data_IF_183159823441
#
_entry.id   IF_183159823441
#
_cell.length_a   1.000
_cell.length_b   1.000
_cell.length_c   1.000
_cell.angle_alpha   90.00
_cell.angle_beta   90.00
_cell.angle_gamma   90.00
#
_symmetry.space_group_name_H-M   'P 1'
#
loop_
_entity.id
_entity.type
_entity.pdbx_description
1 polymer ?
#
# COMPACT_ATOMS: atom_id res chain seq x y z
N UNK A 1 6.11 -0.23 42.59
CA UNK A 1 6.96 -0.51 41.28
C UNK A 1 5.90 -1.19 40.54
N UNK A 2 5.55 0.08 39.36
CA UNK A 2 4.89 -0.25 38.53
C UNK A 2 5.05 -0.08 36.81
N UNK A 3 5.17 -1.52 36.43
CA UNK A 3 5.64 -0.66 34.83
C UNK A 3 4.78 -1.02 34.09
N UNK A 4 5.31 0.49 33.65
CA UNK A 4 3.91 1.09 32.28
C UNK A 4 4.14 -0.10 31.14
N UNK A 5 3.23 -1.10 30.75
CA UNK A 5 3.30 -1.23 29.75
C UNK A 5 3.01 -0.19 28.40
N UNK A 6 4.31 -0.01 27.66
CA UNK A 6 3.91 0.79 26.64
C UNK A 6 3.33 -0.13 25.02
N UNK A 7 2.77 0.18 24.29
CA UNK A 7 1.42 -0.23 23.20
C UNK A 7 2.99 -1.24 22.30
N UNK A 8 2.80 -2.47 22.42
CA UNK A 8 3.75 -3.28 21.97
C UNK A 8 3.51 -4.61 21.89
N UNK A 9 2.10 -5.15 21.62
CA UNK A 9 1.57 -5.91 21.00
C UNK A 9 1.86 -6.48 19.28
N UNK A 10 3.01 -7.02 19.79
CA UNK A 10 3.51 -7.43 18.54
C UNK A 10 3.66 -9.30 18.74
N UNK A 11 2.57 -9.49 19.06
CA UNK A 11 2.70 -11.63 19.81
C UNK A 11 1.66 -12.25 19.41
N UNK A 12 1.04 -10.97 17.78
CA UNK A 12 -0.03 -11.66 17.24
C UNK A 12 0.01 -12.05 15.66
N UNK A 13 -0.41 -13.14 14.89
CA UNK A 13 -0.10 -12.85 13.52
C UNK A 13 -0.29 -12.14 13.02
N UNK A 14 0.25 -11.82 11.88
CA UNK A 14 -0.24 -10.44 10.76
C UNK A 14 -1.34 -10.78 10.25
N UNK A 15 -2.34 -9.72 10.25
CA UNK A 15 -3.41 -9.86 9.32
C UNK A 15 -3.02 -10.32 8.01
N UNK A 16 -2.36 -9.47 7.47
CA UNK A 16 -2.28 -9.59 5.89
C UNK A 16 -0.74 -9.54 6.04
N UNK A 17 0.08 -10.36 5.09
CA UNK A 17 1.72 -10.83 5.07
C UNK A 17 1.96 -10.61 3.60
N UNK A 18 2.78 -10.20 3.47
CA UNK A 18 3.17 -10.24 1.81
C UNK A 18 4.85 -10.31 1.85
N UNK A 19 5.41 -11.66 1.14
CA UNK A 19 6.70 -11.33 0.93
C UNK A 19 7.45 -12.31 -0.15
N UNK A 20 8.46 -11.25 -0.35
CA UNK A 20 9.23 -11.44 -1.31
C UNK A 20 8.46 -11.00 -2.75
N UNK A 21 7.54 -9.65 -3.10
CA UNK A 21 6.77 -10.20 -3.93
C UNK A 21 7.38 -9.56 -5.05
N UNK A 22 7.05 -10.11 -5.64
CA UNK A 22 7.77 -9.91 -7.27
C UNK A 22 6.72 -9.71 -8.43
N UNK A 23 6.38 -8.50 -9.15
CA UNK A 23 5.52 -8.16 -9.95
C UNK A 23 5.98 -7.43 -11.36
N UNK A 24 5.41 -7.92 -12.64
CA UNK A 24 5.92 -7.52 -14.29
C UNK A 24 4.62 -6.72 -14.51
N UNK A 25 4.51 -6.19 -15.78
CA UNK A 25 3.63 -5.45 -16.53
C UNK A 25 4.46 -5.57 -17.84
N UNK A 26 4.59 -6.67 -18.75
CA UNK A 26 5.13 -7.34 -19.41
C UNK A 26 6.67 -6.94 -19.40
N UNK A 27 7.33 -6.55 -19.86
CA UNK A 27 9.39 -6.63 -19.93
C UNK A 27 9.37 -5.88 -18.84
N UNK A 28 8.67 -4.99 -17.59
CA UNK A 28 9.10 -4.21 -16.98
C UNK A 28 8.40 -4.74 -15.76
N UNK A 29 9.54 -4.54 -14.96
CA UNK A 29 9.61 -4.87 -13.27
C UNK A 29 9.33 -3.98 -12.25
N UNK A 30 7.64 -4.22 -12.13
CA UNK A 30 6.92 -3.10 -11.07
C UNK A 30 7.27 -2.96 -9.83
N UNK A 31 7.75 -4.42 -9.58
CA UNK A 31 7.97 -4.99 -7.88
C UNK A 31 9.02 -5.94 -7.78
N UNK A 32 10.07 -5.59 -6.95
CA UNK A 32 11.35 -6.10 -6.65
C UNK A 32 11.66 -6.61 -5.17
N UNK A 33 10.77 -7.59 -5.25
CA UNK A 33 11.08 -8.76 -3.75
C UNK A 33 10.17 -7.76 -2.98
N UNK A 34 9.07 -7.15 -2.75
CA UNK A 34 8.44 -6.33 -1.55
C UNK A 34 7.84 -6.82 -0.94
N UNK A 35 8.07 -6.73 0.35
CA UNK A 35 7.38 -8.17 1.81
C UNK A 35 7.35 -6.57 3.42
N UNK A 36 6.03 -7.02 3.61
CA UNK A 36 5.30 -6.52 4.48
C UNK A 36 4.66 -6.93 5.33
N UNK A 37 4.06 -6.48 6.80
CA UNK A 37 3.32 -7.71 7.49
C UNK A 37 2.21 -6.16 8.22
N UNK A 38 1.21 -6.72 7.89
CA UNK A 38 0.25 -5.80 8.73
C UNK A 38 -0.86 -6.92 10.04
N UNK A 39 -0.89 -6.05 10.94
CA UNK A 39 -1.74 -6.31 11.78
C UNK A 39 -2.96 -6.04 11.98
N UNK A 40 -3.87 -6.70 12.66
CA UNK A 40 -5.22 -5.85 13.18
C UNK A 40 -5.13 -4.67 13.30
N UNK A 41 -6.28 -4.00 12.65
CA UNK A 41 -6.62 -2.36 13.40
C UNK A 41 -5.38 -1.39 13.08
N UNK A 42 -4.55 -1.83 12.43
CA UNK A 42 -3.27 -0.49 11.99
C UNK A 42 -3.76 0.16 10.93
N UNK A 43 -2.66 1.12 11.01
CA UNK A 43 -3.02 2.16 9.29
C UNK A 43 -1.52 1.95 8.90
N UNK A 44 -1.12 0.85 7.76
CA UNK A 44 -0.15 1.04 7.57
C UNK A 44 0.29 1.75 6.03
N UNK A 45 1.14 2.63 5.90
CA UNK A 45 1.40 3.79 4.97
C UNK A 45 2.34 3.18 4.19
N UNK A 46 2.15 3.15 2.61
CA UNK A 46 2.87 3.04 1.51
C UNK A 46 3.00 4.53 1.11
N UNK A 47 4.44 4.96 1.06
CA UNK A 47 4.63 6.42 0.10
C UNK A 47 5.53 5.91 -0.63
N UNK A 48 5.61 7.07 -1.64
CA UNK A 48 6.66 7.01 -2.54
C UNK A 48 6.22 8.02 -3.99
N UNK A 49 6.93 8.38 -4.97
CA UNK A 49 6.67 8.77 -6.02
C UNK A 49 6.04 8.03 -7.13
N UNK A 50 5.30 8.75 -8.01
CA UNK A 50 4.44 8.42 -8.95
C UNK A 50 5.49 7.12 -9.68
N UNK A 51 4.88 6.31 -10.24
CA UNK A 51 5.85 5.29 -10.89
C UNK A 51 6.42 4.04 -9.31
N UNK A 52 6.48 4.52 -8.36
CA UNK A 52 6.98 3.89 -7.20
C UNK A 52 6.80 2.20 -7.02
N UNK A 53 5.80 2.20 -7.84
CA UNK A 53 4.93 0.57 -7.99
C UNK A 53 3.87 0.14 -6.57
N UNK A 54 3.46 1.54 -5.83
CA UNK A 54 2.51 1.54 -5.32
C UNK A 54 1.24 1.27 -5.63
N UNK A 55 0.40 1.49 -6.55
CA UNK A 55 -0.59 0.82 -7.08
C UNK A 55 -1.00 -0.91 -7.66
N UNK A 56 0.67 -0.81 -7.84
CA UNK A 56 0.64 -2.29 -8.16
C UNK A 56 0.55 -2.89 -6.92
N UNK A 57 1.33 -2.51 -6.30
CA UNK A 57 1.63 -3.73 -4.85
C UNK A 57 0.13 -3.66 -4.03
N UNK A 58 -1.04 -3.03 -4.06
CA UNK A 58 -2.43 -2.69 -3.57
C UNK A 58 -2.88 -3.75 -4.60
N UNK A 59 -2.95 -3.73 -5.97
CA UNK A 59 -3.61 -4.29 -6.61
C UNK A 59 -3.15 -6.00 -7.03
N UNK A 60 -1.89 -6.12 -6.63
CA UNK A 60 -1.47 -7.70 -6.38
C UNK A 60 -1.99 -8.28 -4.77
N UNK A 61 -2.12 -7.24 -3.82
CA UNK A 61 -2.74 -8.02 -2.46
C UNK A 61 -4.17 -8.09 -3.01
N UNK A 62 -4.34 -6.94 -3.85
CA UNK A 62 -6.26 -7.11 -4.24
C UNK A 62 -6.64 -8.66 -4.89
N UNK A 63 -5.37 -9.33 -5.79
CA UNK A 63 -5.62 -10.38 -7.01
C UNK A 63 -5.83 -9.82 -7.97
N UNK A 64 -6.04 -8.22 -8.40
CA UNK A 64 -5.82 -7.80 -9.83
C UNK A 64 -4.91 -7.91 -10.73
N UNK A 65 -3.03 -7.85 -10.10
CA UNK A 65 -2.05 -8.17 -10.80
C UNK A 65 -1.49 -9.41 -9.97
N UNK A 66 -1.16 -10.54 -11.06
CA UNK A 66 -0.66 -11.94 -10.60
C UNK A 66 0.79 -11.39 -10.48
N UNK A 67 1.29 -12.02 -9.05
CA UNK A 67 2.61 -11.57 -9.15
C UNK A 67 3.63 -13.36 -9.56
N UNK A 68 4.38 -12.48 -10.10
CA UNK A 68 5.82 -13.46 -10.72
C UNK A 68 6.27 -14.37 -9.86
N UNK A 69 6.84 -13.98 -8.75
CA UNK A 69 7.18 -14.43 -7.62
C UNK A 69 7.02 -13.88 -6.08
N UNK A 70 7.07 -14.43 -5.19
CA UNK A 70 6.70 -14.64 -3.77
C UNK A 70 5.25 -14.71 -3.54
N UNK A 71 4.84 -14.13 -2.04
CA UNK A 71 3.28 -15.35 -1.89
C UNK A 71 2.45 -13.86 -0.96
N UNK A 72 1.34 -13.46 -0.77
CA UNK A 72 0.40 -12.56 0.14
C UNK A 72 -0.48 -14.30 0.82
N UNK A 73 -0.29 -13.25 2.24
CA UNK A 73 -1.20 -14.37 3.23
C UNK A 73 -2.04 -13.31 3.68
N UNK A 74 -3.19 -13.97 3.92
CA UNK A 74 -4.51 -13.61 4.55
C UNK A 74 -5.01 -14.23 5.71
N UNK A 75 -4.81 -13.93 7.37
CA UNK A 75 -5.41 -14.44 8.20
C UNK A 75 -4.24 -16.35 7.98
N UNK A 76 -3.36 -15.90 8.06
CA UNK A 76 -2.27 -17.12 8.23
C UNK A 76 -2.23 -18.10 6.77
N UNK A 77 -3.56 -17.78 5.60
CA UNK A 77 -3.91 -18.47 4.63
C UNK A 77 -3.11 -18.11 3.11
N UNK A 78 -2.44 -18.73 2.64
CA UNK A 78 -1.77 -18.51 1.26
C UNK A 78 -3.40 -18.06 0.28
N UNK A 79 -3.25 -16.92 -0.37
CA UNK A 79 -3.84 -16.07 -0.99
C UNK A 79 -3.71 -15.55 -2.32
N UNK A 80 -2.21 -16.05 -2.61
CA UNK A 80 -1.75 -15.37 -3.71
C UNK A 80 -2.31 -15.64 -5.13
N UNK A 81 -2.79 -17.02 -5.28
CA UNK A 81 -3.55 -17.37 -6.44
C UNK A 81 -5.17 -17.18 -6.58
N UNK A 82 -5.56 -16.87 -5.48
CA UNK A 82 -6.95 -16.44 -5.42
C UNK A 82 -7.22 -15.15 -6.23
N UNK A 83 -8.20 -15.43 -7.12
CA UNK A 83 -9.34 -13.71 -8.03
C UNK A 83 -9.57 -13.22 -6.89
N UNK A 84 -9.44 -12.17 -7.58
CA UNK A 84 -10.11 -10.35 -7.00
C UNK A 84 -11.06 -10.92 -6.13
N UNK A 85 -12.26 -11.50 -6.31
CA UNK A 85 -13.63 -11.75 -6.33
C UNK A 85 -13.50 -12.84 -4.77
N UNK A 86 -12.66 -13.43 -4.78
CA UNK A 86 -12.65 -14.07 -3.81
C UNK A 86 -12.06 -13.55 -2.59
N UNK A 87 -11.01 -12.89 -2.97
CA UNK A 87 -10.40 -11.29 -1.56
C UNK A 87 -11.23 -10.66 -0.96
N UNK A 88 -12.38 -10.24 -2.27
CA UNK A 88 -13.29 -9.35 -1.80
C UNK A 88 -14.23 -10.08 -0.69
N UNK A 89 -14.60 -11.22 -1.09
CA UNK A 89 -15.11 -11.69 -0.17
C UNK A 89 -14.87 -12.37 1.21
N UNK A 90 -13.51 -12.62 1.34
CA UNK A 90 -13.06 -12.85 2.46
C UNK A 90 -13.00 -11.63 3.29
N UNK A 91 -13.17 -10.45 2.93
CA UNK A 91 -12.90 -8.87 3.58
C UNK A 91 -11.48 -8.19 2.85
N UNK A 92 -10.70 -8.24 1.84
CA UNK A 92 -9.55 -7.59 1.32
C UNK A 92 -10.68 -6.82 0.48
N UNK A 93 -10.84 -5.48 0.76
CA UNK A 93 -11.57 -4.65 0.14
C UNK A 93 -10.75 -3.49 -0.68
N UNK A 94 -10.96 -3.20 -2.02
CA UNK A 94 -9.93 -1.99 -2.62
C UNK A 94 -11.13 -0.60 -2.87
N UNK A 95 -10.35 0.36 -2.76
CA UNK A 95 -10.95 1.77 -3.34
C UNK A 95 -9.62 1.82 -3.86
N UNK A 96 -9.95 2.05 -5.35
CA UNK A 96 -9.28 1.94 -6.20
C UNK A 96 -8.87 3.70 -6.60
N UNK A 97 -7.70 4.34 -7.19
CA UNK A 97 -7.37 5.45 -7.93
C UNK A 97 -8.52 5.45 -8.85
N UNK A 98 -9.18 6.94 -8.66
CA UNK A 98 -10.10 7.27 -10.07
C UNK A 98 -11.65 6.95 -9.36
N UNK A 99 -12.08 6.74 -8.43
CA UNK A 99 -13.11 6.19 -7.48
C UNK A 99 -13.95 5.20 -7.89
N UNK A 100 -13.92 4.72 -9.34
CA UNK A 100 -14.42 3.87 -9.85
C UNK A 100 -16.01 3.40 -9.66
N UNK A 101 -16.34 4.80 -9.19
CA UNK A 101 -17.97 4.40 -9.39
C UNK A 101 -18.83 4.48 -11.02
N UNK A 102 -19.97 3.93 -10.40
CA UNK A 102 -21.09 3.69 -11.73
C UNK A 102 -21.69 5.48 -12.04
N UNK A 103 -21.15 6.19 -13.06
CA UNK A 103 -22.00 7.24 -13.05
C UNK A 103 -23.17 7.42 -13.33
N UNK A 104 -24.18 6.74 -13.82
CA UNK A 104 -25.46 6.66 -14.10
C UNK A 104 -25.62 5.44 -12.96
N UNK A 105 -25.98 5.16 -12.08
CA UNK A 105 -26.30 5.19 -11.13
C UNK A 105 -26.58 6.29 -10.17
N UNK A 106 -27.00 6.03 -8.78
CA UNK A 106 -27.55 6.85 -7.56
C UNK A 106 -26.19 6.98 -6.70
N UNK A 107 -26.27 7.38 -5.97
CA UNK A 107 -25.56 7.36 -4.91
C UNK A 107 -25.94 6.08 -3.61
N UNK A 108 -27.26 5.95 -3.71
CA UNK A 108 -27.71 4.53 -2.30
C UNK A 108 -27.71 2.99 -3.62
N UNK A 109 -27.36 3.54 -4.95
CA UNK A 109 -27.81 2.34 -5.48
C UNK A 109 -25.80 2.04 -6.32
N UNK A 110 -25.28 2.94 -5.99
CA UNK A 110 -23.81 3.00 -5.53
C UNK A 110 -22.95 1.94 -4.81
N UNK A 111 -23.94 2.70 -3.25
CA UNK A 111 -23.22 1.92 -2.31
C UNK A 111 -24.06 0.27 -1.87
N UNK A 112 -25.16 0.30 -2.82
CA UNK A 112 -25.92 -1.03 -2.52
C UNK A 112 -25.47 -2.29 -3.65
N UNK A 113 -24.33 -1.92 -4.70
CA UNK A 113 -23.65 -2.47 -5.53
C UNK A 113 -22.47 -3.13 -4.60
N UNK A 114 -22.23 -2.08 -3.39
CA UNK A 114 -20.98 -2.97 -2.56
C UNK A 114 -21.53 -3.44 -1.58
N UNK A 115 -22.87 -3.92 -1.19
CA UNK A 115 -23.62 -4.68 -0.36
C UNK A 115 -24.01 -6.23 -1.14
N UNK A 116 -24.20 -6.09 -1.89
CA UNK A 116 -24.48 -7.25 -3.09
C UNK A 116 -23.44 -8.18 -2.67
N UNK A 117 -22.43 -8.71 -2.14
CA UNK A 117 -21.06 -9.38 -1.90
C UNK A 117 -21.16 -9.27 -0.33
N UNK A 118 -21.86 -8.33 0.77
CA UNK A 118 -20.60 -8.19 1.63
C UNK A 118 -21.01 -9.10 2.54
N UNK A 119 -19.63 -8.99 3.52
CA UNK A 119 -19.53 -9.66 4.43
C UNK A 119 -20.86 -9.77 5.58
N UNK A 120 -21.26 -10.71 7.00
CA UNK A 120 -21.72 -10.01 7.96
C UNK A 120 -20.76 -9.32 8.55
N UNK A 121 -20.84 -7.88 9.20
CA UNK A 121 -20.57 -7.31 9.93
C UNK A 121 -21.35 -5.45 10.54
N UNK A 122 -20.96 -4.84 10.78
CA UNK A 122 -21.41 -3.57 11.32
C UNK A 122 -21.66 -2.30 10.37
N UNK A 123 -21.06 -2.38 9.29
CA UNK A 123 -20.95 -1.81 7.85
C UNK A 123 -22.35 -1.87 6.98
N UNK A 124 -23.91 -1.14 7.18
CA UNK A 124 -24.89 -0.94 6.52
C UNK A 124 -24.47 0.53 5.88
N UNK A 125 -25.51 0.53 4.81
CA UNK A 125 -25.64 1.63 3.91
C UNK A 125 -26.19 2.80 5.30
N UNK A 126 -27.15 2.86 6.45
CA UNK A 126 -27.30 3.41 7.18
C UNK A 126 -25.99 4.12 8.25
N UNK A 127 -25.30 3.01 8.15
CA UNK A 127 -24.10 3.47 8.89
C UNK A 127 -23.32 4.10 7.83
N UNK A 128 -22.98 3.95 6.83
CA UNK A 128 -22.25 4.81 6.15
C UNK A 128 -23.03 6.06 5.97
N UNK A 129 -24.20 6.23 6.08
CA UNK A 129 -25.19 7.66 6.29
C UNK A 129 -24.58 8.38 7.66
N UNK A 130 -24.65 7.48 8.72
CA UNK A 130 -23.59 8.45 9.76
C UNK A 130 -22.60 8.90 9.90
N UNK A 131 -21.91 8.15 9.12
CA UNK A 131 -20.17 8.89 8.84
C UNK A 131 -20.31 9.95 7.74
N UNK A 132 -21.21 10.04 7.14
CA UNK A 132 -21.34 10.37 6.00
C UNK A 132 -22.76 11.15 5.95
N UNK A 133 -23.15 12.26 6.86
CA UNK A 133 -24.60 12.49 6.85
C UNK A 133 -24.72 13.36 5.27
N UNK A 134 -23.96 13.99 4.98
CA UNK A 134 -24.74 14.56 3.54
C UNK A 134 -24.87 13.76 2.61
N UNK A 135 -24.98 11.96 2.56
CA UNK A 135 -25.02 11.20 1.79
C UNK A 135 -26.45 10.88 1.79
N UNK A 136 -27.07 11.36 3.18
CA UNK A 136 -28.68 10.93 3.25
C UNK A 136 -29.46 11.55 2.77
N UNK A 137 -29.24 12.86 2.47
CA UNK A 137 -30.28 14.14 2.08
C UNK A 137 -30.06 13.90 0.42
N UNK A 138 -28.41 13.16 -0.27
CA UNK A 138 -28.33 12.89 -1.86
C UNK A 138 -28.11 11.66 -2.47
N UNK A 139 -28.84 11.11 -1.29
CA UNK A 139 -29.12 9.67 -2.13
C UNK A 139 -29.53 9.14 -3.35
N UNK A 140 -30.57 9.71 -3.63
CA UNK A 140 -31.44 9.83 -5.05
C UNK A 140 -30.59 10.41 -6.12
N UNK A 141 -29.20 11.41 -5.89
CA UNK A 141 -28.63 12.10 -6.53
C UNK A 141 -27.56 11.08 -7.60
N UNK A 142 -27.56 11.38 -8.90
CA UNK A 142 -26.04 10.69 -10.25
C UNK A 142 -25.03 10.95 -9.66
N UNK A 143 -23.73 9.64 -8.97
CA UNK A 143 -22.97 10.22 -8.94
C UNK A 143 -21.84 11.09 -9.85
N UNK A 144 -22.01 10.32 -11.57
CA UNK A 144 -21.63 12.26 -12.30
C UNK A 144 -22.08 13.30 -11.95
N UNK A 145 -22.73 13.78 -11.34
CA UNK A 145 -23.33 15.13 -11.15
C UNK A 145 -22.51 15.51 -9.43
N UNK A 146 -21.56 14.66 -8.86
CA UNK A 146 -21.20 14.98 -7.36
C UNK A 146 -20.12 15.72 -8.02
N UNK A 147 -19.25 16.44 -7.08
CA UNK A 147 -18.08 16.57 -6.95
C UNK A 147 -16.81 15.59 -6.87
N UNK A 148 -15.55 16.01 -7.15
CA UNK A 148 -14.62 14.78 -6.78
C UNK A 148 -14.39 14.22 -5.08
N UNK A 149 -14.72 15.19 -4.10
CA UNK A 149 -14.61 15.20 -2.70
C UNK A 149 -16.05 14.38 -2.27
N UNK A 150 -17.38 14.67 -3.27
CA UNK A 150 -18.20 13.81 -2.64
C UNK A 150 -18.41 12.56 -2.94
N UNK A 151 -17.68 12.04 -4.29
CA UNK A 151 -17.68 10.65 -5.40
C UNK A 151 -16.11 9.82 -4.13
N UNK A 152 -15.39 10.51 -4.20
CA UNK A 152 -14.45 9.92 -3.24
C UNK A 152 -15.26 9.36 -1.52
N UNK A 153 -15.82 10.25 -1.40
CA UNK A 153 -16.51 9.83 0.16
C UNK A 153 -17.40 8.40 -0.21
N UNK A 154 -18.30 8.13 -1.87
CA UNK A 154 -19.08 7.34 -1.64
C UNK A 154 -18.29 5.94 -2.17
N UNK A 155 -17.12 6.14 -2.48
CA UNK A 155 -16.61 4.88 -3.12
C UNK A 155 -16.23 4.00 -1.95
N UNK A 156 -15.53 5.32 -1.10
CA UNK A 156 -15.07 4.03 0.58
C UNK A 156 -16.21 3.84 1.30
N UNK A 157 -17.00 4.87 1.04
CA UNK A 157 -18.84 4.21 1.47
C UNK A 157 -19.00 2.83 1.02
N UNK A 158 -18.95 2.94 -0.67
CA UNK A 158 -19.15 1.54 -0.96
C UNK A 158 -18.81 0.63 -0.08
N UNK A 159 -16.60 0.83 -0.34
CA UNK A 159 -16.32 -0.29 0.35
C UNK A 159 -16.63 -0.50 1.33
N UNK A 160 -16.81 0.12 2.41
CA UNK A 160 -17.08 0.09 3.99
C UNK A 160 -18.22 -0.91 3.72
N UNK A 161 -19.21 -0.60 2.84
CA UNK A 161 -20.75 -1.15 2.77
C UNK A 161 -20.36 -3.28 2.79
N UNK A 162 -19.30 -3.46 2.11
CA UNK A 162 -18.92 -4.50 2.02
C UNK A 162 -18.01 -5.44 3.45
N UNK A 163 -18.00 -5.06 4.44
CA UNK A 163 -17.33 -5.33 5.43
C UNK A 163 -16.32 -5.49 5.47
N UNK A 164 -15.23 -4.73 5.04
CA UNK A 164 -13.72 -5.09 4.87
C UNK A 164 -13.49 -5.72 6.47
N UNK A 165 -12.55 -6.58 5.96
CA UNK A 165 -11.90 -6.76 7.87
C UNK A 165 -10.03 -5.82 7.31
N UNK A 166 -9.75 -5.52 5.70
CA UNK A 166 -8.57 -5.00 4.93
C UNK A 166 -9.44 -4.27 4.09
N UNK A 167 -8.72 -2.82 4.77
CA UNK A 167 -9.10 -2.09 3.45
C UNK A 167 -8.37 -1.17 2.77
N UNK A 168 -8.03 -1.48 1.50
CA UNK A 168 -6.94 -0.85 0.65
C UNK A 168 -7.03 0.38 -0.15
N UNK A 169 -6.55 1.11 0.14
CA UNK A 169 -6.51 2.98 -0.18
C UNK A 169 -6.19 3.41 -0.92
N UNK A 170 -6.33 3.16 -2.42
CA UNK A 170 -5.17 4.03 -3.39
C UNK A 170 -5.51 5.40 -3.73
N UNK A 171 -4.45 6.18 -3.50
CA UNK A 171 -4.19 7.53 -3.53
C UNK A 171 -5.84 8.21 -3.11
N UNK A 172 -5.83 8.65 -1.77
CA UNK A 172 -7.18 9.55 -1.73
C UNK A 172 -7.23 10.48 -1.38
N UNK A 173 -5.83 11.23 -1.66
CA UNK A 173 -5.83 12.89 -1.53
C UNK A 173 -5.58 13.18 -3.25
N UNK A 174 -5.39 13.11 -4.23
CA UNK A 174 -5.21 12.86 -5.40
C UNK A 174 -6.32 13.42 -6.29
N UNK A 175 -6.18 15.21 -6.68
CA UNK A 175 -6.89 16.01 -7.42
C UNK A 175 -8.27 15.94 -6.35
N UNK A 176 -7.96 16.61 -4.50
CA UNK A 176 -9.09 16.61 -4.29
C UNK A 176 -8.38 18.23 -3.76
N UNK A 177 -9.26 18.75 -3.03
CA UNK A 177 -8.83 20.21 -1.95
C UNK A 177 -8.61 19.64 -0.73
N UNK A 178 -6.99 20.42 -0.14
CA UNK A 178 -6.94 19.98 1.34
C UNK A 178 -7.99 19.70 2.27
N UNK A 179 -9.31 20.83 2.12
CA UNK A 179 -10.13 20.66 3.06
C UNK A 179 -11.00 19.21 2.92
N UNK A 180 -10.98 18.40 2.16
CA UNK A 180 -11.76 17.22 1.73
C UNK A 180 -10.93 16.25 2.15
N UNK A 181 -9.65 15.95 1.82
CA UNK A 181 -8.70 15.68 2.31
C UNK A 181 -8.60 15.08 3.72
N UNK A 182 -8.53 16.79 4.67
CA UNK A 182 -8.86 16.62 5.80
C UNK A 182 -10.10 16.02 6.35
N UNK A 183 -10.92 16.12 5.72
CA UNK A 183 -12.16 15.30 6.17
C UNK A 183 -12.34 13.65 5.99
N UNK A 184 -11.92 13.40 4.69
CA UNK A 184 -12.11 12.04 4.68
C UNK A 184 -10.61 11.38 5.74
N UNK A 185 -9.61 12.00 6.18
CA UNK A 185 -8.38 11.72 7.05
C UNK A 185 -9.46 11.13 8.29
N UNK A 186 -9.99 12.19 9.19
CA UNK A 186 -11.01 12.72 10.03
C UNK A 186 -11.73 11.73 10.38
N UNK A 187 -12.23 10.93 9.19
CA UNK A 187 -13.15 9.96 9.20
C UNK A 187 -11.92 8.16 9.74
N UNK A 188 -11.00 8.30 9.72
CA UNK A 188 -10.27 7.17 9.79
C UNK A 188 -10.37 6.66 11.23
N UNK A 189 -10.23 7.04 11.72
CA UNK A 189 -10.38 6.71 13.36
C UNK A 189 -11.51 5.92 13.50
N UNK A 190 -12.47 5.97 13.40
CA UNK A 190 -14.23 5.62 13.11
C UNK A 190 -13.86 4.38 12.44
N UNK A 191 -13.54 4.30 11.10
CA UNK A 191 -13.20 3.04 10.33
C UNK A 191 -12.95 1.71 11.19
N UNK A 192 -11.22 2.52 12.26
CA UNK A 192 -10.62 1.65 12.71
C UNK A 192 -11.20 0.95 13.78
N UNK A 193 -12.08 2.08 14.58
CA UNK A 193 -12.78 1.41 16.02
C UNK A 193 -13.85 0.02 15.64
N UNK A 194 -14.07 0.33 14.56
CA UNK A 194 -14.95 -0.53 13.84
C UNK A 194 -14.34 -2.29 13.71
N UNK A 195 -12.93 -2.49 13.99
CA UNK A 195 -12.06 -3.65 13.35
C UNK A 195 -11.60 -3.19 12.11
N UNK A 196 -11.96 -2.70 11.05
CA UNK A 196 -11.61 -2.16 9.74
C UNK A 196 -9.65 -1.99 10.12
N UNK A 197 -9.05 -2.66 9.49
CA UNK A 197 -7.55 -2.64 9.14
C UNK A 197 -7.25 -1.73 8.05
N UNK A 198 -6.59 -0.69 7.68
CA UNK A 198 -6.31 -0.08 6.91
C UNK A 198 -4.44 -0.23 6.72
N UNK A 199 -4.87 -0.04 4.97
CA UNK A 199 -3.49 -0.12 4.31
C UNK A 199 -3.55 1.04 2.67
N UNK A 200 -2.99 2.10 3.07
CA UNK A 200 -3.00 3.12 2.74
C UNK A 200 -1.67 3.32 1.70
N UNK A 201 -2.28 3.82 0.37
CA UNK A 201 -1.12 4.44 -0.29
C UNK A 201 -1.22 6.18 -0.62
N UNK A 202 -0.59 6.47 -0.54
CA UNK A 202 -0.34 8.57 -0.71
C UNK A 202 1.02 8.79 -1.24
N UNK A 203 1.29 9.73 -1.70
CA UNK A 203 2.16 10.18 -2.46
C UNK A 203 2.42 11.66 -1.61
N UNK A 204 1.42 12.01 -0.58
CA UNK A 204 1.91 13.33 0.23
C UNK A 204 2.47 12.45 1.38
N UNK A 205 3.83 12.92 1.58
CA UNK A 205 4.51 12.35 2.89
C UNK A 205 3.93 13.25 4.33
N UNK A 206 3.06 14.02 4.25
CA UNK A 206 2.88 14.73 5.53
C UNK A 206 1.22 13.99 5.84
N UNK A 207 0.63 13.63 5.09
CA UNK A 207 -0.72 13.19 5.17
C UNK A 207 -0.53 11.95 6.00
N UNK A 208 0.58 11.19 5.55
CA UNK A 208 0.47 9.53 5.80
C UNK A 208 1.20 9.76 7.15
N UNK A 209 2.44 10.27 7.41
CA UNK A 209 2.68 10.73 8.72
C UNK A 209 2.12 10.50 9.56
N UNK A 210 0.88 11.60 9.61
CA UNK A 210 -0.57 12.09 10.33
C UNK A 210 -1.13 10.73 10.95
N UNK A 211 -1.58 9.76 10.14
CA UNK A 211 -2.39 8.83 10.47
C UNK A 211 -2.10 7.54 10.35
N UNK A 212 -0.68 7.12 10.11
CA UNK A 212 -0.28 6.19 10.03
C UNK A 212 0.76 4.79 11.03
N UNK A 213 0.31 4.10 11.66
CA UNK A 213 0.71 3.37 12.91
C UNK A 213 2.11 2.72 12.18
N UNK A 214 2.11 2.18 11.14
CA UNK A 214 3.32 1.77 10.24
C UNK A 214 3.94 2.50 8.60
N UNK A 215 4.68 2.65 8.61
CA UNK A 215 5.14 3.20 7.09
C UNK A 215 6.16 2.40 6.65
N UNK A 216 6.00 2.44 5.06
CA UNK A 216 7.29 1.92 4.36
C UNK A 216 7.10 2.97 2.96
N UNK A 217 8.52 3.04 2.47
CA UNK A 217 8.89 3.96 1.65
C UNK A 217 9.02 3.24 0.37
N UNK A 218 8.41 3.46 -0.55
CA UNK A 218 8.65 2.68 -2.10
C UNK A 218 9.75 3.76 -3.09
N UNK A 219 10.55 2.81 -3.92
CA UNK A 219 11.22 3.56 -4.55
C UNK A 219 11.30 2.59 -5.71
N UNK A 220 11.37 3.22 -7.18
CA UNK A 220 11.62 1.98 -7.86
C UNK A 220 11.59 0.17 -7.90
N UNK A 221 9.97 0.56 -7.17
CA UNK A 221 9.55 -1.25 -6.68
C UNK A 221 10.59 -1.63 -5.70
N UNK A 222 11.07 -1.19 -4.99
CA UNK A 222 11.40 -1.49 -3.97
C UNK A 222 11.43 -0.98 -2.62
N UNK A 223 11.60 -1.58 -1.32
CA UNK A 223 11.60 -0.71 -0.06
C UNK A 223 12.63 0.11 0.04
N UNK A 224 12.88 1.02 0.50
CA UNK A 224 14.16 1.89 0.67
C UNK A 224 13.55 2.37 2.09
N UNK A 225 12.58 2.25 3.00
CA UNK A 225 12.76 2.62 4.17
C UNK A 225 11.57 1.95 4.64
N UNK A 226 11.39 1.43 6.37
CA UNK A 226 10.08 0.93 6.67
C UNK A 226 10.31 1.25 8.27
N UNK A 227 9.10 1.74 8.92
CA UNK A 227 9.07 1.66 10.46
C UNK A 227 8.37 2.38 11.28
N UNK A 228 7.91 2.80 12.25
CA UNK A 228 6.79 3.80 12.61
C UNK A 228 7.34 4.87 12.43
N UNK A 229 6.06 6.00 12.45
CA UNK A 229 6.37 7.26 12.67
C UNK A 229 7.01 7.81 13.98
N UNK A 230 7.41 7.22 14.83
CA UNK A 230 8.13 7.79 15.81
C UNK A 230 9.55 6.97 15.93
N UNK A 231 10.16 5.99 14.93
CA UNK A 231 11.11 5.47 14.80
C UNK A 231 12.19 6.69 13.57
N UNK A 232 11.43 6.67 12.72
CA UNK A 232 11.67 7.53 11.52
C UNK A 232 11.34 9.10 11.91
N UNK A 233 12.50 9.91 11.13
CA UNK A 233 12.09 11.43 11.09
C UNK A 233 11.41 11.49 9.63
N UNK A 234 11.28 12.69 9.56
CA UNK A 234 10.85 13.40 8.15
C UNK A 234 11.61 13.56 7.43
N UNK A 235 13.30 13.96 7.65
CA UNK A 235 14.17 13.89 6.89
C UNK A 235 14.65 12.64 6.38
N UNK A 236 14.88 11.66 7.26
CA UNK A 236 14.89 9.90 6.99
C UNK A 236 13.55 9.84 5.57
N UNK A 237 12.30 9.93 5.93
CA UNK A 237 11.58 9.97 4.77
C UNK A 237 11.42 10.52 3.73
N UNK A 238 11.95 11.71 3.82
CA UNK A 238 12.14 12.55 2.35
C UNK A 238 13.17 12.23 1.49
N UNK A 239 14.77 11.49 2.27
CA UNK A 239 15.84 10.92 1.46
C UNK A 239 14.96 9.65 1.11
N UNK A 240 14.40 8.83 1.50
CA UNK A 240 14.28 7.37 0.85
C UNK A 240 13.21 7.47 0.07
N UNK A 241 12.32 9.04 0.01
CA UNK A 241 11.51 9.00 -1.18
C UNK A 241 11.93 9.45 -2.36
N UNK A 242 13.11 10.45 -2.04
CA UNK A 242 13.61 11.21 -3.74
C UNK A 242 15.22 9.97 -3.95
N UNK A 243 15.48 9.17 -2.58
CA UNK A 243 16.46 8.47 -3.20
C UNK A 243 17.95 9.30 -2.72
N UNK A 244 17.95 10.42 -1.94
CA UNK A 244 18.87 10.75 -1.85
C UNK A 244 19.24 10.64 -0.63
N UNK A 245 20.72 10.22 -0.13
CA UNK A 245 21.57 9.65 0.75
C UNK A 245 22.33 10.82 1.34
N UNK A 246 22.20 11.40 2.49
CA UNK A 246 22.83 12.09 3.42
C UNK A 246 24.68 11.82 2.67
N UNK A 247 24.90 12.51 1.92
CA UNK A 247 26.64 13.26 1.56
C UNK A 247 27.28 12.01 0.90
N UNK A 248 27.27 11.10 0.93
CA UNK A 248 28.57 10.36 0.34
C UNK A 248 27.79 8.34 -0.04
N UNK A 249 27.25 7.97 -0.82
CA UNK A 249 26.68 6.54 -1.29
C UNK A 249 25.29 5.92 -1.95
N UNK A 250 25.28 6.04 -2.53
CA UNK A 250 23.79 5.24 -2.93
C UNK A 250 23.59 4.11 -1.93
N UNK A 251 22.02 4.28 -1.81
CA UNK A 251 21.98 2.71 -0.98
C UNK A 251 21.98 1.56 -1.55
N UNK A 252 22.51 1.66 -2.20
CA UNK A 252 22.91 -0.13 -3.16
C UNK A 252 24.23 -0.33 -3.13
N UNK A 253 24.96 0.22 -2.70
CA UNK A 253 26.38 -0.10 -2.54
C UNK A 253 26.74 -1.28 -1.16
N UNK A 254 25.42 -1.13 -0.60
CA UNK A 254 25.87 -2.07 0.31
C UNK A 254 25.19 -3.18 0.35
N UNK A 255 25.17 -4.20 -0.83
CA UNK A 255 24.66 -5.89 -1.26
C UNK A 255 25.12 -6.45 -1.88
N UNK A 256 26.82 -6.09 -1.96
CA UNK A 256 27.92 -6.89 -2.45
C UNK A 256 28.89 -7.00 -1.63
N UNK A 257 28.42 -7.86 -0.62
CA UNK A 257 29.67 -8.10 0.42
C UNK A 257 29.16 -9.74 0.71
N UNK A 258 28.69 -10.50 0.24
CA UNK A 258 28.82 -12.08 0.71
C UNK A 258 28.83 -12.89 -0.59
N UNK A 259 29.68 -12.68 -0.73
CA UNK A 259 30.82 -14.32 -1.85
C UNK A 259 32.22 -13.63 -2.09
N UNK A 260 32.85 -14.03 -1.28
CA UNK A 260 34.67 -14.14 -1.60
C UNK A 260 34.94 -14.52 -0.47
N UNK A 261 34.99 -15.57 -0.75
CA UNK A 261 36.09 -16.58 0.90
C UNK A 261 36.20 -17.96 -0.21
N UNK A 262 37.55 -18.03 -0.69
CA UNK A 262 38.27 -19.20 -1.17
C UNK A 262 39.63 -18.52 -2.02
N UNK A 263 40.54 -18.74 -2.00
CA UNK A 263 41.66 -18.83 -2.32
C UNK A 263 42.60 -18.25 -3.25
N UNK A 264 43.79 -18.11 -2.61
CA UNK A 264 45.03 -18.04 -4.11
C UNK A 264 45.78 -18.93 -4.11
N UNK A 265 45.91 -19.21 -5.05
CA UNK A 265 46.93 -19.99 -5.80
C UNK A 265 47.71 -19.27 -6.90
N UNK A 266 48.40 -19.46 -6.97
CA UNK A 266 49.90 -19.34 -8.26
C UNK A 266 49.85 -19.26 -9.85
N UNK A 267 50.27 -18.26 -10.48
CA UNK A 267 50.94 -17.98 -11.46
C UNK A 267 51.79 -17.34 -11.68
N UNK A 268 52.94 -17.90 -11.21
CA UNK A 268 54.01 -16.71 -11.80
C UNK A 268 54.41 -17.46 -12.92
N UNK A 269 54.69 -16.25 -13.92
CA UNK A 269 55.42 -16.25 -15.54
C UNK A 269 55.24 -16.38 -16.65
N UNK A 270 54.55 -14.96 -17.09
CA UNK A 270 55.16 -14.82 -18.70
C UNK A 270 55.43 -13.58 -18.96
N UNK A 271 56.74 -14.04 -19.78
CA UNK A 271 57.86 -12.98 -20.00
C UNK A 271 57.59 -12.30 -20.94
N UNK A 272 57.54 -10.95 -21.11
CA UNK A 272 57.81 -10.34 -22.49
C UNK A 272 57.95 -10.61 -24.04
N UNK A 273 57.16 -10.93 -24.65
CA UNK A 273 57.75 -10.63 -25.86
C UNK A 273 56.31 -10.09 -26.97
N UNK A 274 57.05 -9.84 -28.28
CA UNK A 274 56.14 -9.01 -29.55
C UNK A 274 55.33 -8.27 -29.07
N UNK A 275 55.09 -6.56 -29.08
CA UNK A 275 54.76 -5.80 -30.13
C UNK A 275 54.74 -5.98 -31.35
N UNK A 276 54.17 -6.36 -32.58
CA UNK A 276 53.92 -5.76 -33.65
C UNK A 276 52.87 -6.01 -34.67
N UNK A 277 52.24 -4.67 -35.26
CA UNK A 277 51.42 -4.94 -36.08
C UNK A 277 50.05 -5.49 -36.08
N UNK A 278 48.51 -4.75 -36.90
CA UNK A 278 48.45 -4.09 -38.01
C UNK A 278 47.87 -3.00 -38.18
N UNK A 279 47.80 -2.46 -38.95
CA UNK A 279 46.65 -1.43 -39.52
C UNK A 279 46.36 -2.49 -40.27
N UNK A 280 44.88 -2.26 -40.98
CA UNK A 280 43.45 -2.46 -41.39
C UNK A 280 42.86 -1.88 -41.31
#
# INVERSE_FOLDING_TARGET
>A
MSESNGPGLRGDAPLLDVRGLVVHHGQLQALSGISLAVYPGEVYAIIGANGAGKSTLLRAIAGLNRPTEGSVSYEGKDITGLRPEVRATSGIVMVPEGRRLFPSLTLEENLQVGATYARPGPWTIERVFELFPWMKDRRGQKTAQMSGGEQQSVAIGRALVANPRVLLLDELSLGLAPVIVQRIYAMLPQILESGVTVLLVEQDVSQALRVATHLQCLLEGRTTLQGTPAEVTRAQVEAAYFGVTDGSQPLWSGLTTLSRASSPAACTRCSRAACRSCSA
#
